data_IF_252527932985
#
_entry.id   IF_252527932985
#
_cell.length_a   1.000
_cell.length_b   1.000
_cell.length_c   1.000
_cell.angle_alpha   90.00
_cell.angle_beta   90.00
_cell.angle_gamma   90.00
#
_symmetry.space_group_name_H-M   'P 1'
#
loop_
_entity.id
_entity.type
_entity.pdbx_description
1 polymer ?
#
# COMPACT_ATOMS: atom_id res chain seq x y z
N UNK A 1 -11.22 -19.07 -12.30
CA UNK A 1 -9.59 -19.00 -12.26
C UNK A 1 -8.96 -18.84 -10.89
N UNK A 2 -7.76 -19.33 -10.22
CA UNK A 2 -7.50 -19.19 -9.10
C UNK A 2 -6.43 -18.32 -9.56
N UNK A 3 -6.12 -17.62 -8.13
CA UNK A 3 -5.06 -16.06 -7.74
C UNK A 3 -3.59 -16.95 -7.93
N UNK A 4 -3.87 -18.22 -7.49
CA UNK A 4 -2.32 -19.03 -7.51
C UNK A 4 -1.85 -19.23 -9.37
N UNK A 5 -2.81 -19.44 -10.05
CA UNK A 5 -2.65 -19.81 -11.41
C UNK A 5 -1.97 -18.09 -12.24
N UNK A 6 -2.30 -16.81 -11.44
CA UNK A 6 -1.95 -15.71 -12.03
C UNK A 6 -0.24 -15.47 -11.72
N UNK A 7 0.53 -15.33 -13.13
CA UNK A 7 2.09 -15.59 -13.21
C UNK A 7 2.83 -14.00 -13.18
N UNK A 8 2.23 -13.26 -13.62
CA UNK A 8 2.39 -12.02 -13.64
C UNK A 8 1.75 -10.64 -12.87
N UNK A 9 2.42 -9.63 -12.60
CA UNK A 9 1.73 -8.49 -11.71
C UNK A 9 0.40 -8.21 -12.54
N UNK A 10 1.14 -7.68 -13.74
CA UNK A 10 -0.33 -6.88 -14.60
C UNK A 10 -1.44 -8.15 -14.64
N UNK A 11 -1.37 -9.83 -14.48
CA UNK A 11 -2.30 -10.23 -14.80
C UNK A 11 -3.19 -10.35 -13.24
N UNK A 12 -2.25 -10.36 -12.28
CA UNK A 12 -2.89 -9.89 -10.83
C UNK A 12 -3.71 -8.54 -10.79
N UNK A 13 -2.87 -7.15 -11.28
CA UNK A 13 -3.43 -6.55 -11.37
C UNK A 13 -5.15 -6.07 -12.55
N UNK A 14 -5.29 -6.91 -13.13
CA UNK A 14 -6.35 -6.94 -13.88
C UNK A 14 -7.54 -7.55 -13.32
N UNK A 15 -7.12 -8.84 -12.67
CA UNK A 15 -7.99 -10.08 -11.44
C UNK A 15 -8.25 -8.87 -10.56
N UNK A 16 -7.37 -7.93 -9.77
CA UNK A 16 -8.04 -7.01 -8.85
C UNK A 16 -8.80 -6.08 -9.45
N UNK A 17 -8.69 -5.48 -10.38
CA UNK A 17 -9.42 -4.52 -10.93
C UNK A 17 -11.30 -5.01 -11.39
N UNK A 18 -11.44 -6.29 -11.40
CA UNK A 18 -12.38 -6.93 -11.96
C UNK A 18 -12.79 -7.74 -10.86
N UNK A 19 -12.69 -7.24 -9.22
CA UNK A 19 -13.43 -8.44 -8.18
C UNK A 19 -14.82 -7.84 -7.60
N UNK A 20 -14.98 -8.54 -7.41
CA UNK A 20 -16.54 -8.73 -7.17
C UNK A 20 -16.73 -8.68 -5.60
N UNK A 21 -15.89 -9.48 -4.84
CA UNK A 21 -15.76 -10.16 -3.37
C UNK A 21 -16.58 -9.86 -2.24
N UNK A 22 -16.38 -8.03 -2.51
CA UNK A 22 -17.02 -7.38 -0.92
C UNK A 22 -17.97 -6.82 -1.53
N UNK A 23 -19.34 -6.84 -1.59
CA UNK A 23 -20.64 -6.19 -1.98
C UNK A 23 -20.55 -4.74 -1.12
N UNK A 24 -20.34 -4.73 0.24
CA UNK A 24 -20.54 -3.63 0.64
C UNK A 24 -19.27 -2.50 0.02
N UNK A 25 -18.08 -3.00 -0.14
CA UNK A 25 -16.93 -2.36 -0.14
C UNK A 25 -16.93 -1.90 -1.84
N UNK A 26 -17.46 -2.55 -2.61
CA UNK A 26 -17.68 -2.15 -4.11
C UNK A 26 -18.88 -1.38 -4.19
N UNK A 27 -20.18 -1.17 -3.51
CA UNK A 27 -21.38 -0.48 -2.75
C UNK A 27 -20.78 0.72 -2.99
N UNK A 28 -19.88 0.84 -1.54
CA UNK A 28 -19.65 2.01 -1.27
C UNK A 28 -18.38 3.22 -2.74
N UNK A 29 -17.65 2.27 -2.67
CA UNK A 29 -17.45 2.73 -3.85
C UNK A 29 -17.76 3.49 -5.04
N UNK A 30 -18.76 2.63 -5.86
CA UNK A 30 -19.52 3.21 -6.55
C UNK A 30 -20.26 3.99 -6.44
N UNK A 31 -20.89 4.28 -4.87
CA UNK A 31 -21.92 5.27 -4.36
C UNK A 31 -20.83 6.59 -4.47
N UNK A 32 -19.60 6.48 -3.64
CA UNK A 32 -18.90 7.32 -3.45
C UNK A 32 -18.40 8.46 -4.83
N UNK A 33 -18.25 7.47 -6.16
CA UNK A 33 -17.64 7.37 -7.35
C UNK A 33 -19.09 8.63 -7.92
N UNK A 34 -20.06 7.75 -7.79
CA UNK A 34 -21.39 8.55 -8.46
C UNK A 34 -21.41 10.14 -7.41
N UNK A 35 -21.64 10.34 -6.41
CA UNK A 35 -21.83 11.75 -5.48
C UNK A 35 -21.54 12.23 -5.16
N UNK A 36 -19.88 11.71 -5.45
CA UNK A 36 -18.57 12.75 -5.84
C UNK A 36 -18.24 13.60 -4.57
N UNK A 37 -16.88 14.47 -4.50
CA UNK A 37 -16.92 15.78 -3.63
C UNK A 37 -17.03 16.71 -4.05
N UNK A 38 -17.61 17.87 -3.51
CA UNK A 38 -18.04 19.12 -4.70
C UNK A 38 -16.68 19.78 -5.35
N UNK A 39 -15.38 19.76 -4.65
CA UNK A 39 -14.08 19.85 -5.40
C UNK A 39 -13.43 18.75 -6.27
N UNK A 40 -14.36 18.21 -6.42
CA UNK A 40 -13.52 16.94 -7.26
C UNK A 40 -15.31 16.34 -8.37
N UNK A 41 -16.07 17.63 -8.39
CA UNK A 41 -17.32 17.16 -9.14
C UNK A 41 -16.86 16.70 -10.71
N UNK A 42 -16.32 17.50 -11.62
CA UNK A 42 -15.68 17.29 -12.84
C UNK A 42 -14.70 16.16 -13.30
N UNK A 43 -14.57 15.65 -11.89
CA UNK A 43 -13.43 14.47 -12.18
C UNK A 43 -14.52 13.11 -12.85
N UNK A 44 -13.81 12.39 -13.72
CA UNK A 44 -14.29 11.02 -13.63
C UNK A 44 -13.70 9.96 -12.41
N UNK A 45 -14.09 9.56 -11.74
CA UNK A 45 -14.03 8.75 -10.35
C UNK A 45 -14.02 7.45 -11.52
N UNK A 46 -12.33 6.33 -10.40
CA UNK A 46 -12.40 5.20 -10.98
C UNK A 46 -13.69 4.47 -10.03
N UNK A 47 -14.01 4.20 -8.84
CA UNK A 47 -14.65 3.44 -8.69
C UNK A 47 -14.46 1.92 -8.69
N UNK A 48 -13.48 1.41 -8.94
CA UNK A 48 -13.64 0.19 -8.91
C UNK A 48 -11.96 0.08 -7.63
N UNK A 49 -12.15 -1.60 -7.49
CA UNK A 49 -10.80 -2.10 -7.13
C UNK A 49 -9.53 -1.63 -7.72
N UNK A 50 -8.76 -0.94 -6.75
CA UNK A 50 -7.09 -0.49 -6.89
C UNK A 50 -6.31 -1.22 -6.57
N UNK A 51 -5.65 -1.50 -7.92
CA UNK A 51 -4.43 -2.38 -8.14
C UNK A 51 -3.13 -1.95 -7.56
N UNK A 52 -2.22 -2.98 -7.18
CA UNK A 52 -0.46 -2.66 -6.83
C UNK A 52 -0.21 -1.41 -8.24
N UNK A 53 0.81 -0.46 -7.71
CA UNK A 53 1.67 0.27 -8.47
C UNK A 53 2.90 0.24 -8.31
N UNK A 54 3.54 0.52 -9.42
CA UNK A 54 5.13 0.65 -9.20
C UNK A 54 5.79 -0.51 -10.31
N UNK A 55 7.06 -0.79 -9.67
CA UNK A 55 8.17 -1.47 -10.65
C UNK A 55 7.97 -3.06 -10.39
N UNK A 56 7.65 -3.79 -11.29
CA UNK A 56 7.70 -5.56 -10.81
C UNK A 56 8.78 -6.11 -9.84
N UNK A 57 10.28 -5.33 -10.41
CA UNK A 57 11.07 -5.58 -10.24
C UNK A 57 11.97 -5.44 -8.96
N UNK A 58 11.15 -4.25 -8.00
CA UNK A 58 11.38 -3.50 -6.53
C UNK A 58 12.11 -4.42 -5.82
N UNK A 59 13.01 -3.98 -5.32
CA UNK A 59 13.37 -4.25 -3.77
C UNK A 59 12.95 -3.28 -2.50
N UNK A 60 12.32 -2.43 -2.78
CA UNK A 60 11.36 -1.77 -1.65
C UNK A 60 9.58 -2.50 -2.07
N UNK A 61 9.32 -2.82 -0.90
CA UNK A 61 7.57 -2.74 -1.09
C UNK A 61 7.10 -1.61 -0.20
N UNK A 62 5.93 -0.71 -0.76
CA UNK A 62 4.77 -0.21 0.23
C UNK A 62 3.91 -0.97 0.78
N UNK A 63 3.70 -0.83 1.95
CA UNK A 63 2.19 -1.78 2.07
C UNK A 63 1.38 -0.79 2.54
N UNK A 64 0.25 -0.40 2.31
CA UNK A 64 -0.91 0.56 2.85
C UNK A 64 -2.32 -0.42 3.25
N UNK A 65 -3.26 0.34 4.29
CA UNK A 65 -4.44 -0.55 4.23
C UNK A 65 -5.26 -0.73 3.17
N UNK A 66 -5.90 0.72 2.91
CA UNK A 66 -6.70 0.45 1.89
C UNK A 66 -6.69 1.65 0.70
N UNK A 67 -7.37 2.05 -0.52
CA UNK A 67 -8.06 3.03 -0.73
C UNK A 67 -8.41 3.90 -0.01
N UNK A 68 -8.09 5.12 -0.21
CA UNK A 68 -8.54 6.86 0.21
C UNK A 68 -10.19 6.86 -0.74
N UNK A 69 -11.16 7.15 -0.19
CA UNK A 69 -12.88 7.26 -0.59
C UNK A 69 -12.21 8.69 -2.05
N UNK A 70 -11.77 9.40 -1.65
CA UNK A 70 -11.94 10.62 -2.67
C UNK A 70 -10.11 10.91 -3.03
N UNK A 71 -8.70 9.65 -2.86
CA UNK A 71 -8.52 9.75 -3.43
C UNK A 71 -7.99 8.54 -4.13
N UNK A 72 -7.37 7.26 -3.45
CA UNK A 72 -6.96 6.28 -4.60
C UNK A 72 -8.36 5.62 -5.15
N UNK A 73 -9.53 5.94 -4.80
CA UNK A 73 -10.98 5.38 -5.31
C UNK A 73 -11.35 6.51 -6.04
N UNK A 74 -10.95 7.62 -6.11
CA UNK A 74 -11.08 8.74 -7.69
C UNK A 74 -10.47 8.54 -8.50
N UNK A 75 -8.90 8.38 -8.38
CA UNK A 75 -7.75 8.35 -9.15
C UNK A 75 -7.60 7.14 -9.91
N UNK A 76 -8.07 5.72 -9.19
CA UNK A 76 -7.30 4.65 -9.70
C UNK A 76 -6.05 4.18 -9.33
N UNK A 77 -4.95 4.79 -8.61
CA UNK A 77 -3.62 4.75 -8.60
C UNK A 77 -3.70 4.83 -6.86
N UNK A 78 -2.86 3.69 -6.59
CA UNK A 78 -2.30 3.98 -4.51
C UNK A 78 -1.63 5.34 -4.04
N UNK A 79 -2.14 5.92 -3.25
CA UNK A 79 -1.41 6.67 -2.52
C UNK A 79 -1.93 8.10 -2.94
N UNK A 80 -3.02 8.24 -3.94
CA UNK A 80 -3.02 9.46 -5.52
C UNK A 80 -3.98 10.45 -5.01
N UNK A 81 -3.82 11.21 -4.94
CA UNK A 81 -5.09 12.62 -5.07
C UNK A 81 -5.52 12.81 -3.23
N UNK A 82 -4.52 12.63 -2.42
CA UNK A 82 -4.24 12.74 -1.18
C UNK A 82 -3.47 13.22 -0.23
N UNK A 83 -4.21 13.94 0.90
CA UNK A 83 -2.58 14.13 1.73
C UNK A 83 -1.13 13.06 2.07
N UNK A 84 -2.06 11.64 2.16
CA UNK A 84 -1.34 10.77 2.76
C UNK A 84 -0.49 10.04 1.80
N UNK A 85 -0.72 10.12 0.00
CA UNK A 85 -0.16 10.08 -1.22
C UNK A 85 1.34 11.33 -1.14
N UNK A 86 0.57 12.69 -0.56
CA UNK A 86 2.00 13.46 -0.94
C UNK A 86 2.95 13.50 0.36
N UNK A 87 2.71 12.42 1.16
CA UNK A 87 4.06 12.57 2.39
C UNK A 87 4.63 11.45 1.68
N UNK A 88 3.84 10.42 0.95
CA UNK A 88 4.29 9.19 0.58
C UNK A 88 5.10 9.42 -1.20
N UNK A 89 4.98 10.47 -1.62
CA UNK A 89 5.63 10.44 -2.91
C UNK A 89 6.38 11.18 -2.51
N UNK A 90 6.79 12.51 -1.73
CA UNK A 90 8.01 12.99 -1.81
C UNK A 90 9.05 12.60 -1.08
N UNK A 91 8.49 11.58 -0.01
CA UNK A 91 9.92 10.81 0.13
C UNK A 91 10.29 9.95 -0.39
N UNK A 92 9.81 9.52 -1.22
CA UNK A 92 9.60 8.62 -2.10
C UNK A 92 10.79 8.92 -3.06
N UNK A 93 10.33 10.32 -3.90
CA UNK A 93 11.38 11.21 -4.94
C UNK A 93 12.59 11.62 -3.87
N UNK A 94 12.85 11.97 -2.85
CA UNK A 94 13.66 12.79 -2.35
C UNK A 94 14.64 11.48 -2.37
N UNK A 95 14.42 9.95 -1.93
CA UNK A 95 15.34 8.92 -2.00
C UNK A 95 15.31 8.22 -3.22
N UNK A 96 15.09 8.40 -4.37
CA UNK A 96 15.04 8.13 -5.90
C UNK A 96 14.24 6.98 -6.60
N UNK A 97 13.15 6.40 -5.34
CA UNK A 97 12.47 5.26 -5.70
C UNK A 97 11.31 6.55 -6.50
N UNK A 98 10.56 7.76 -7.15
CA UNK A 98 9.78 7.99 -7.93
C UNK A 98 10.18 9.29 -8.77
N UNK A 99 9.72 9.38 -9.36
CA UNK A 99 10.24 9.79 -10.52
C UNK A 99 9.92 11.61 -10.56
N UNK A 100 8.89 11.85 -9.41
CA UNK A 100 8.45 13.38 -8.72
C UNK A 100 7.86 13.28 -7.84
N UNK A 101 7.53 14.39 -7.01
CA UNK A 101 7.61 14.16 -5.43
C UNK A 101 5.90 14.37 -5.40
N UNK A 102 4.85 14.24 -5.93
CA UNK A 102 3.44 14.88 -6.29
C UNK A 102 2.71 13.33 -7.27
N UNK A 103 1.63 13.30 -6.79
CA UNK A 103 1.12 12.37 -7.55
C UNK A 103 -0.70 12.48 -7.46
N UNK A 104 -1.00 12.92 -8.49
CA UNK A 104 -2.46 13.54 -8.68
C UNK A 104 -3.39 12.53 -9.36
N UNK A 105 -2.63 12.39 -10.25
CA UNK A 105 -4.28 11.46 -11.15
C UNK A 105 -3.11 10.28 -11.66
N UNK A 106 -4.07 9.62 -12.24
CA UNK A 106 -3.46 7.98 -12.86
C UNK A 106 -2.45 8.64 -13.92
N UNK A 107 -2.98 9.51 -14.42
CA UNK A 107 -2.00 9.58 -15.92
C UNK A 107 -0.94 10.97 -16.05
N UNK A 108 -0.37 11.41 -14.33
CA UNK A 108 0.30 12.44 -14.51
C UNK A 108 1.95 12.22 -14.28
N UNK A 109 2.40 10.94 -15.44
CA UNK A 109 3.41 11.04 -15.50
C UNK A 109 4.42 10.08 -14.47
N UNK A 110 4.04 10.17 -13.53
CA UNK A 110 4.65 9.46 -12.28
C UNK A 110 4.80 8.00 -12.21
N UNK A 111 5.99 7.67 -12.20
CA UNK A 111 6.66 6.68 -12.32
C UNK A 111 7.48 6.22 -11.02
N UNK A 112 7.66 4.46 -10.77
CA UNK A 112 8.01 4.38 -9.44
C UNK A 112 9.60 3.63 -9.92
N UNK A 113 10.64 3.85 -9.37
CA UNK A 113 12.01 3.02 -9.50
C UNK A 113 11.96 2.30 -8.29
N UNK A 114 12.17 0.75 -8.35
CA UNK A 114 12.96 -0.21 -7.45
C UNK A 114 12.15 0.21 -6.26
N UNK A 115 10.67 0.19 -6.64
CA UNK A 115 10.00 0.69 -5.57
C UNK A 115 8.25 0.34 -5.66
N UNK A 116 7.75 -0.70 -5.55
CA UNK A 116 6.10 -1.42 -5.47
C UNK A 116 5.34 -0.78 -4.19
N UNK A 117 3.91 -0.52 -4.63
CA UNK A 117 2.87 -0.18 -3.39
C UNK A 117 1.76 -0.47 -3.89
N UNK A 118 1.33 -1.70 -2.73
CA UNK A 118 0.43 -2.70 -2.45
C UNK A 118 -0.75 -2.40 -1.53
N UNK A 119 -1.79 -2.53 -1.16
CA UNK A 119 -2.11 -2.24 0.26
C UNK A 119 -3.18 -3.45 0.66
N UNK A 120 -3.57 -3.66 1.36
CA UNK A 120 -4.37 -4.89 2.30
C UNK A 120 -5.62 -5.52 1.99
N UNK A 121 -6.73 -4.20 1.80
CA UNK A 121 -7.57 -4.07 0.79
C UNK A 121 -7.24 -2.77 -0.53
N UNK A 122 -8.16 -3.37 -1.55
CA UNK A 122 -8.43 -2.84 -2.60
C UNK A 122 -9.41 -2.02 -3.37
N UNK A 123 -10.53 -1.74 -2.23
CA UNK A 123 -11.69 -1.08 -2.36
C UNK A 123 -11.48 -0.31 -1.18
N UNK A 124 -11.76 1.26 -1.32
CA UNK A 124 -12.22 2.07 -0.68
C UNK A 124 -13.16 1.80 0.82
N UNK A 125 -13.19 1.44 1.91
CA UNK A 125 -14.07 1.00 2.85
C UNK A 125 -14.41 2.10 3.75
N UNK A 126 -16.07 2.26 3.95
CA UNK A 126 -16.42 3.42 4.76
C UNK A 126 -15.67 3.34 6.21
N UNK A 127 -15.40 5.14 6.11
CA UNK A 127 -15.06 5.35 7.77
C UNK A 127 -13.11 5.44 7.52
N UNK A 128 -12.96 4.37 6.35
CA UNK A 128 -11.21 3.73 6.37
C UNK A 128 -10.95 2.41 7.49
N UNK A 129 -12.51 1.77 7.71
CA UNK A 129 -12.60 0.83 8.43
C UNK A 129 -13.33 -0.56 7.54
N UNK A 130 -12.29 -0.97 7.28
CA UNK A 130 -12.37 -2.65 6.28
C UNK A 130 -12.60 -3.44 7.51
N UNK A 131 -13.40 -4.17 7.30
CA UNK A 131 -14.15 -5.53 8.22
C UNK A 131 -12.64 -6.48 8.00
N UNK A 132 -12.66 -7.50 9.12
CA UNK A 132 -11.21 -8.03 9.09
C UNK A 132 -11.78 -9.50 7.97
N UNK A 133 -13.35 -9.61 7.59
CA UNK A 133 -13.57 -10.73 6.34
C UNK A 133 -13.12 -10.08 5.51
N UNK A 134 -13.12 -8.49 5.19
CA UNK A 134 -13.05 -8.49 4.33
C UNK A 134 -11.51 -7.77 3.65
N UNK A 135 -10.41 -7.74 4.43
CA UNK A 135 -9.66 -8.12 4.51
C UNK A 135 -9.13 -9.45 3.97
N UNK A 136 -9.13 -10.74 4.93
CA UNK A 136 -9.46 -12.02 4.50
C UNK A 136 -9.65 -12.45 3.28
N UNK A 137 -10.49 -11.95 2.88
CA UNK A 137 -11.09 -12.19 1.26
C UNK A 137 -10.30 -11.47 0.31
N UNK A 138 -9.46 -10.15 0.75
CA UNK A 138 -8.80 -9.16 -0.33
C UNK A 138 -7.46 -9.88 -0.42
N UNK A 139 -6.62 -10.55 1.11
CA UNK A 139 -5.56 -11.13 1.33
C UNK A 139 -5.01 -11.95 0.18
N UNK A 140 -5.73 -12.67 -0.59
CA UNK A 140 -4.72 -13.70 -1.64
C UNK A 140 -4.28 -13.01 -2.57
N UNK A 141 -4.72 -11.50 -3.13
CA UNK A 141 -4.16 -10.41 -4.24
C UNK A 141 -2.49 -10.43 -3.82
N UNK A 142 -2.28 -9.31 -2.24
CA UNK A 142 -1.49 -9.26 -1.55
C UNK A 142 -0.32 -10.54 -2.09
N UNK A 143 -0.93 -12.03 -1.28
CA UNK A 143 -0.01 -12.98 -1.35
C UNK A 143 0.32 -12.98 -2.57
N UNK A 144 -0.28 -13.32 -3.77
CA UNK A 144 0.01 -13.40 -5.03
C UNK A 144 0.74 -11.86 -5.65
N UNK A 145 0.85 -10.94 -5.23
CA UNK A 145 1.89 -9.88 -5.38
C UNK A 145 3.20 -9.89 -5.07
N UNK A 146 3.40 -10.70 -3.45
CA UNK A 146 4.39 -11.18 -2.91
C UNK A 146 5.58 -12.34 -3.45
N UNK A 147 4.75 -12.86 -4.12
CA UNK A 147 4.58 -13.93 -5.00
C UNK A 147 5.60 -13.78 -5.84
N UNK A 148 5.33 -12.92 -6.62
CA UNK A 148 5.22 -12.57 -7.89
C UNK A 148 6.97 -11.40 -8.05
N UNK A 149 6.97 -10.52 -7.20
CA UNK A 149 8.13 -9.50 -6.31
C UNK A 149 8.93 -10.09 -5.70
N UNK A 150 9.72 -10.38 -6.43
CA UNK A 150 10.82 -11.96 -6.29
C UNK A 150 12.26 -11.09 -5.61
N UNK A 151 12.43 -9.67 -5.77
CA UNK A 151 13.67 -9.06 -5.28
C UNK A 151 13.22 -8.46 -4.40
N UNK A 152 12.14 -8.20 -3.89
CA UNK A 152 11.93 -7.50 -2.64
C UNK A 152 12.46 -8.48 -1.44
N UNK A 153 13.64 -7.13 -1.11
CA UNK A 153 14.44 -7.23 0.22
C UNK A 153 13.97 -6.14 1.56
N UNK A 154 13.16 -5.52 0.94
CA UNK A 154 12.58 -4.46 2.04
C UNK A 154 11.14 -3.71 2.35
N UNK A 155 10.55 -3.97 3.38
CA UNK A 155 8.92 -3.73 2.99
C UNK A 155 8.71 -2.77 4.12
N UNK A 156 8.13 -1.82 4.07
CA UNK A 156 7.73 -0.80 4.81
C UNK A 156 5.63 -0.74 4.54
N UNK A 157 5.70 -1.03 6.42
CA UNK A 157 4.50 -1.51 6.36
C UNK A 157 3.51 -0.02 7.24
N UNK A 158 2.62 0.48 6.36
CA UNK A 158 1.75 1.91 6.95
C UNK A 158 0.62 1.70 7.96
N UNK A 159 1.13 1.49 8.94
CA UNK A 159 -0.11 1.41 10.12
C UNK A 159 -0.05 0.03 10.63
N UNK A 160 -0.76 -0.10 11.81
CA UNK A 160 -0.78 -1.75 12.75
C UNK A 160 -1.65 -2.58 11.14
N UNK A 161 -2.75 -2.14 11.06
CA UNK A 161 -3.65 -3.25 10.06
C UNK A 161 -3.03 -3.62 9.14
N UNK A 162 -2.42 -2.82 8.33
CA UNK A 162 -1.53 -3.26 7.21
C UNK A 162 -0.35 -3.82 7.53
N UNK A 163 0.41 -3.70 8.94
CA UNK A 163 1.51 -4.27 9.17
C UNK A 163 1.23 -6.03 9.49
N UNK A 164 0.08 -6.59 10.01
CA UNK A 164 -0.19 -7.58 10.31
C UNK A 164 -1.03 -8.16 9.48
N UNK A 165 -1.80 -7.55 8.22
CA UNK A 165 -2.05 -8.47 7.28
C UNK A 165 -0.80 -8.43 6.15
N UNK A 166 -0.36 -7.53 6.19
CA UNK A 166 1.17 -8.24 5.21
C UNK A 166 1.78 -9.44 6.17
N UNK A 167 1.95 -9.81 7.55
CA UNK A 167 2.36 -10.73 7.69
C UNK A 167 1.93 -11.94 7.57
N UNK A 168 0.37 -12.14 7.85
CA UNK A 168 -0.53 -12.93 7.27
C UNK A 168 -0.55 -13.19 5.71
N UNK A 169 -0.62 -12.25 5.35
CA UNK A 169 -0.25 -12.28 3.26
C UNK A 169 1.20 -13.09 2.89
N UNK A 170 2.01 -13.20 3.66
CA UNK A 170 3.53 -13.15 3.61
C UNK A 170 3.84 -14.99 4.23
N UNK A 171 3.06 -15.30 5.13
CA UNK A 171 2.43 -16.02 6.22
C UNK A 171 3.68 -16.55 6.84
N UNK A 172 4.29 -15.24 7.70
CA UNK A 172 4.57 -15.04 8.56
C UNK A 172 4.02 -15.24 9.91
N UNK A 173 2.60 -14.46 9.82
CA UNK A 173 1.88 -14.24 11.25
C UNK A 173 1.68 -16.05 11.64
N UNK A 174 1.49 -17.53 10.85
CA UNK A 174 1.17 -18.81 11.18
C UNK A 174 2.30 -19.71 11.45
N UNK A 175 3.93 -18.84 11.01
CA UNK A 175 4.94 -19.61 10.85
C UNK A 175 6.05 -19.07 11.65
N UNK A 176 5.73 -18.24 12.47
CA UNK A 176 6.36 -17.32 13.69
C UNK A 176 5.53 -17.47 14.97
N UNK A 177 6.13 -17.67 15.96
CA UNK A 177 5.73 -17.83 17.38
C UNK A 177 5.01 -16.41 17.57
N UNK A 178 3.96 -16.41 18.76
CA UNK A 178 3.49 -14.85 18.79
C UNK A 178 4.87 -13.95 19.31
N UNK A 179 5.20 -14.40 20.16
CA UNK A 179 6.52 -13.82 20.60
C UNK A 179 7.94 -13.06 19.72
N UNK A 180 7.84 -13.87 18.79
CA UNK A 180 8.52 -13.74 17.39
C UNK A 180 8.48 -13.13 16.27
N UNK A 181 6.79 -12.79 16.49
CA UNK A 181 6.00 -11.81 15.22
C UNK A 181 6.82 -10.38 15.40
N UNK A 182 7.31 -9.81 14.26
CA UNK A 182 7.60 -8.17 14.50
C UNK A 182 6.78 -7.53 15.00
N UNK A 183 6.67 -6.55 16.10
CA UNK A 183 6.09 -5.76 16.57
C UNK A 183 5.72 -4.19 16.07
N UNK A 184 4.58 -4.44 15.81
CA UNK A 184 4.36 -2.50 15.48
C UNK A 184 4.39 -1.57 16.28
N UNK A 185 5.52 -1.06 15.91
CA UNK A 185 5.78 0.29 17.10
C UNK A 185 6.39 1.13 15.67
N UNK A 186 6.06 2.45 15.20
CA UNK A 186 6.75 3.91 14.41
C UNK A 186 8.45 3.37 14.18
N UNK A 187 8.84 3.10 13.34
CA UNK A 187 10.39 2.96 12.91
C UNK A 187 11.20 1.92 13.50
N UNK A 188 10.32 0.75 13.75
CA UNK A 188 11.04 -0.59 14.43
C UNK A 188 11.03 -1.27 12.83
N UNK A 189 12.67 -1.65 13.39
CA UNK A 189 13.23 -2.58 12.15
C UNK A 189 13.39 -3.77 12.63
N UNK A 190 12.90 -5.18 11.84
CA UNK A 190 13.12 -6.01 11.81
C UNK A 190 13.64 -7.17 10.89
N UNK A 191 14.53 -7.67 10.95
CA UNK A 191 14.80 -9.07 9.71
C UNK A 191 14.41 -10.08 10.28
N UNK A 192 13.30 -10.66 9.31
CA UNK A 192 12.68 -12.15 9.12
C UNK A 192 13.48 -13.33 8.63
N UNK A 193 13.75 -14.30 9.17
CA UNK A 193 14.72 -15.49 8.93
C UNK A 193 15.01 -16.08 7.37
N UNK A 194 13.76 -15.13 6.28
CA UNK A 194 14.47 -15.42 5.28
C UNK A 194 15.08 -14.45 4.77
N UNK A 195 15.69 -13.18 5.52
CA UNK A 195 16.84 -12.00 5.16
C UNK A 195 15.86 -10.78 5.07
N UNK A 196 14.25 -10.88 4.69
CA UNK A 196 13.72 -9.77 4.44
C UNK A 196 13.58 -9.01 5.52
N UNK A 197 13.56 -7.42 5.09
CA UNK A 197 13.39 -6.47 6.30
C UNK A 197 12.26 -5.93 6.28
N UNK A 198 11.83 -6.04 8.26
CA UNK A 198 10.28 -5.48 7.70
C UNK A 198 10.23 -3.81 8.65
N UNK A 199 10.32 -2.91 7.61
CA UNK A 199 9.93 -1.27 8.67
C UNK A 199 8.60 -0.94 9.14
N UNK A 200 8.02 -1.26 10.27
CA UNK A 200 7.11 -0.34 10.44
C UNK A 200 6.35 1.67 10.85
N UNK A 201 5.75 1.92 10.15
CA UNK A 201 5.63 2.94 9.86
C UNK A 201 4.26 3.36 10.77
N UNK A 202 3.90 4.43 11.28
CA UNK A 202 2.26 5.29 11.33
C UNK A 202 1.96 5.42 10.06
N UNK A 203 0.45 5.68 9.67
CA UNK A 203 0.27 5.57 8.72
C UNK A 203 0.42 7.25 8.53
N UNK A 204 0.82 7.90 7.22
CA UNK A 204 0.78 9.51 6.88
C UNK A 204 -1.12 9.61 6.74
N UNK A 205 -1.83 9.69 8.02
CA UNK A 205 -3.01 10.05 7.99
C UNK A 205 -2.66 11.98 8.34
N UNK A 206 -4.21 12.31 8.27
CA UNK A 206 -4.26 13.79 8.19
C UNK A 206 -4.32 13.58 10.22
N UNK A 207 -4.93 12.75 11.05
CA UNK A 207 -4.70 12.54 12.28
C UNK A 207 -3.38 12.55 12.85
N UNK A 208 -2.53 11.42 12.06
CA UNK A 208 -1.24 11.21 12.58
C UNK A 208 0.05 12.59 12.43
N UNK A 209 -0.59 13.18 11.40
CA UNK A 209 0.28 13.99 10.84
C UNK A 209 -0.25 15.59 11.68
N UNK A 210 -1.98 15.77 11.17
CA UNK A 210 -1.82 17.26 12.21
C UNK A 210 -2.05 17.12 13.92
N UNK A 211 -1.62 16.01 14.26
CA UNK A 211 -1.40 15.76 15.91
C UNK A 211 -0.33 15.55 16.48
N UNK A 212 0.59 15.68 15.24
CA UNK A 212 2.13 15.68 15.72
C UNK A 212 2.52 14.24 15.89
N UNK A 213 1.28 13.43 15.80
CA UNK A 213 1.82 11.58 16.32
C UNK A 213 2.96 10.92 15.03
N UNK A 214 2.89 11.83 13.88
CA UNK A 214 3.89 11.42 13.11
C UNK A 214 4.34 12.98 12.09
N UNK A 215 5.66 13.02 12.43
CA UNK A 215 6.16 14.32 11.73
C UNK A 215 7.25 14.01 10.81
N UNK A 216 7.77 15.52 10.10
CA UNK A 216 8.25 14.87 9.03
C UNK A 216 10.19 14.62 9.26
N UNK A 217 10.62 14.64 10.09
CA UNK A 217 11.60 13.84 10.76
C UNK A 217 11.42 12.25 10.85
N UNK A 218 10.22 12.15 11.51
CA UNK A 218 10.24 10.61 11.60
C UNK A 218 9.61 9.51 10.36
N UNK A 219 9.24 10.49 9.67
CA UNK A 219 8.60 10.00 8.24
C UNK A 219 9.99 9.47 7.61
N UNK A 220 10.93 10.78 7.64
CA UNK A 220 11.70 10.55 6.50
C UNK A 220 12.59 9.33 7.15
N UNK A 221 13.46 9.51 8.32
CA UNK A 221 13.82 8.60 8.70
C UNK A 221 13.91 7.08 8.66
N UNK A 222 12.45 6.81 8.29
CA UNK A 222 12.46 5.32 7.41
C UNK A 222 12.71 5.15 6.49
N UNK A 223 12.60 6.14 5.43
CA UNK A 223 13.25 6.15 3.78
C UNK A 223 14.32 6.48 3.96
N UNK A 224 15.65 6.27 5.02
CA UNK A 224 16.70 6.80 5.13
C UNK A 224 16.81 5.51 5.39
N UNK A 225 16.59 4.73 6.15
CA UNK A 225 16.34 3.51 6.89
C UNK A 225 16.51 2.36 5.85
N UNK A 226 15.49 2.77 4.67
CA UNK A 226 15.66 1.80 4.13
C UNK A 226 16.56 1.95 2.53
N UNK A 227 16.85 3.46 2.25
CA UNK A 227 17.98 3.30 1.48
C UNK A 227 19.16 2.95 2.02
N UNK A 228 19.59 2.94 2.90
CA UNK A 228 20.60 2.03 3.96
C UNK A 228 20.63 0.99 3.56
N UNK A 229 19.87 0.10 4.08
CA UNK A 229 19.39 -1.35 4.06
C UNK A 229 19.77 -1.90 2.46
N UNK A 230 18.98 -0.89 1.51
CA UNK A 230 19.35 -1.42 0.13
C UNK A 230 20.77 -0.75 -0.25
N UNK A 231 21.68 0.37 0.18
CA UNK A 231 22.64 0.10 -0.35
C UNK A 231 23.82 -0.99 0.20
N UNK A 232 23.71 -1.58 1.38
CA UNK A 232 24.57 -2.49 1.71
C UNK A 232 24.12 -4.38 1.31
N UNK A 233 23.11 -4.01 0.26
CA UNK A 233 22.63 -5.20 -0.03
C UNK A 233 22.61 -5.26 -1.48
N UNK A 234 23.18 -4.47 -2.46
CA UNK A 234 23.60 -3.82 -3.76
C UNK A 234 24.79 -4.83 -4.45
#
# INVERSE_FOLDING_TARGET
MTLRALSTIPSVNRSIVRCTRCPRLRAYCRRVARDKKREFRDWEYWGKPVPGFGDPDARLLVVGLAPAAHGANRTGRMFTGDSSGSWLYEALYRHGFASQPQSLSRDDGLTLNDCYIAAAARCAPPGNKPSRLELDRCRPYLAAELRLLRRVRVVVTLGRVAHENWLKAAGWWERLSPGARPVFAHGTMTQLPDGMIVIASYHPSRQNTNTGKLTRTMWHAVFERVAAVLEHHG
#
